data_IF_304622545655
#
_entry.id   IF_304622545655
#
_cell.length_a   1.000
_cell.length_b   1.000
_cell.length_c   1.000
_cell.angle_alpha   90.00
_cell.angle_beta   90.00
_cell.angle_gamma   90.00
#
_symmetry.space_group_name_H-M   'P 1'
#
loop_
_entity.id
_entity.type
_entity.pdbx_description
1 polymer ?
#
# COMPACT_ATOMS: atom_id res chain seq x y z
N UNK A 1 -22.65 -39.22 43.88
CA UNK A 1 -23.83 -38.48 42.92
C UNK A 1 -23.23 -37.61 42.34
N UNK A 2 -23.05 -36.53 42.83
CA UNK A 2 -22.64 -34.82 42.23
C UNK A 2 -21.55 -35.50 41.21
N UNK A 3 -20.34 -35.65 41.57
CA UNK A 3 -19.06 -36.28 40.49
C UNK A 3 -19.68 -37.11 39.85
N UNK A 4 -20.47 -38.46 39.56
CA UNK A 4 -21.05 -39.13 38.58
C UNK A 4 -21.42 -37.74 37.06
N UNK A 5 -22.57 -36.98 37.95
CA UNK A 5 -23.51 -35.94 37.00
C UNK A 5 -22.92 -34.95 36.36
N UNK A 6 -21.19 -34.15 36.44
CA UNK A 6 -20.60 -33.85 36.49
C UNK A 6 -19.90 -33.95 35.60
N UNK A 7 -19.42 -35.27 35.74
CA UNK A 7 -18.42 -36.36 34.53
C UNK A 7 -19.73 -36.16 33.35
N UNK A 8 -21.13 -36.62 33.69
CA UNK A 8 -21.99 -36.98 32.09
C UNK A 8 -22.19 -35.68 31.77
N UNK A 9 -21.97 -34.55 32.66
CA UNK A 9 -22.37 -33.50 31.84
C UNK A 9 -21.35 -33.03 31.22
N UNK A 10 -20.17 -32.83 31.66
CA UNK A 10 -18.47 -32.65 30.66
C UNK A 10 -18.53 -33.98 29.20
N UNK A 11 -18.74 -35.34 29.51
CA UNK A 11 -18.85 -35.96 28.14
C UNK A 11 -20.34 -35.48 27.21
N UNK A 12 -21.87 -35.52 27.68
CA UNK A 12 -22.40 -34.73 26.73
C UNK A 12 -21.58 -33.12 26.11
N UNK A 13 -21.18 -32.68 26.86
CA UNK A 13 -20.68 -31.27 26.13
C UNK A 13 -19.89 -31.30 25.07
N UNK A 14 -18.80 -32.68 25.84
CA UNK A 14 -17.62 -32.66 24.67
C UNK A 14 -18.42 -33.62 23.52
N UNK A 15 -19.28 -34.29 23.09
CA UNK A 15 -19.56 -34.78 22.50
C UNK A 15 -20.53 -33.81 21.42
N UNK A 16 -21.52 -32.97 22.74
CA UNK A 16 -21.96 -31.82 21.15
C UNK A 16 -20.87 -31.03 20.33
N UNK A 17 -20.02 -30.84 21.27
CA UNK A 17 -18.91 -29.62 20.49
C UNK A 17 -18.45 -30.73 19.43
N UNK A 18 -17.91 -32.18 19.79
CA UNK A 18 -17.42 -33.43 18.50
C UNK A 18 -18.40 -32.84 17.25
N UNK A 19 -19.21 -33.31 17.57
CA UNK A 19 -20.43 -33.08 16.28
C UNK A 19 -20.81 -31.93 15.77
N UNK A 20 -20.78 -30.85 16.13
CA UNK A 20 -20.92 -29.61 16.07
C UNK A 20 -19.65 -29.41 14.85
N UNK A 21 -18.34 -29.44 15.25
CA UNK A 21 -17.15 -29.45 14.48
C UNK A 21 -17.15 -30.53 13.22
N UNK A 22 -18.25 -31.66 13.47
CA UNK A 22 -18.19 -32.39 12.07
C UNK A 22 -19.20 -31.40 11.28
N UNK A 23 -20.44 -31.05 11.74
CA UNK A 23 -21.30 -30.88 10.98
C UNK A 23 -20.77 -29.50 9.80
N UNK A 24 -19.86 -28.56 10.70
CA UNK A 24 -19.49 -27.33 10.16
C UNK A 24 -18.33 -27.88 9.33
N UNK A 25 -17.51 -28.41 9.64
CA UNK A 25 -16.90 -29.23 8.81
C UNK A 25 -17.24 -29.64 7.44
N UNK A 26 -18.11 -30.16 7.66
CA UNK A 26 -19.07 -31.08 6.38
C UNK A 26 -19.53 -29.46 5.33
N UNK A 27 -19.99 -28.45 6.30
CA UNK A 27 -20.67 -27.36 5.57
C UNK A 27 -19.52 -26.51 4.94
N UNK A 28 -18.73 -26.55 5.34
CA UNK A 28 -17.03 -25.45 4.91
C UNK A 28 -17.01 -26.72 3.16
N UNK A 29 -16.76 -27.81 2.86
CA UNK A 29 -16.53 -28.42 1.87
C UNK A 29 -17.90 -27.65 0.92
N UNK A 30 -19.30 -27.68 1.46
CA UNK A 30 -19.96 -27.12 0.61
C UNK A 30 -20.22 -25.99 -0.03
N UNK A 31 -19.55 -24.92 0.88
CA UNK A 31 -19.55 -23.60 0.61
C UNK A 31 -18.42 -23.05 -0.11
N UNK A 32 -18.83 -21.81 -0.84
CA UNK A 32 -17.94 -21.35 -2.06
C UNK A 32 -17.58 -19.95 -1.32
N UNK A 33 -18.52 -19.10 -0.67
CA UNK A 33 -18.59 -17.89 -0.56
C UNK A 33 -17.17 -18.15 0.59
N UNK A 34 -16.17 -16.88 0.56
CA UNK A 34 -15.00 -16.96 1.10
C UNK A 34 -15.55 -16.30 2.72
N UNK A 35 -16.44 -15.31 2.58
CA UNK A 35 -16.50 -14.73 4.14
C UNK A 35 -17.43 -16.16 4.77
N UNK A 36 -18.15 -16.72 4.66
CA UNK A 36 -18.46 -17.77 4.95
C UNK A 36 -17.76 -18.89 5.66
N UNK A 37 -16.82 -19.19 4.48
CA UNK A 37 -15.87 -20.62 4.89
C UNK A 37 -14.94 -20.11 5.70
N UNK A 38 -14.56 -18.65 6.18
CA UNK A 38 -13.87 -18.03 7.25
C UNK A 38 -14.70 -18.03 8.69
N UNK A 39 -15.90 -17.64 8.52
CA UNK A 39 -16.68 -17.58 9.38
C UNK A 39 -16.75 -19.41 10.27
N UNK A 40 -16.73 -20.20 9.47
CA UNK A 40 -16.80 -21.82 9.92
C UNK A 40 -15.46 -22.00 10.51
N UNK A 41 -14.32 -21.43 9.83
CA UNK A 41 -13.62 -21.86 10.08
C UNK A 41 -12.47 -21.35 11.80
N UNK A 42 -13.07 -19.93 11.58
CA UNK A 42 -13.18 -19.15 13.18
C UNK A 42 -13.92 -19.73 13.67
N UNK A 43 -15.01 -20.26 13.90
CA UNK A 43 -16.25 -20.73 14.93
C UNK A 43 -15.43 -22.29 15.43
N UNK A 44 -14.75 -23.06 13.90
CA UNK A 44 -14.24 -24.62 14.96
C UNK A 44 -13.00 -24.15 15.84
N UNK A 45 -12.22 -23.10 15.52
CA UNK A 45 -11.54 -23.08 16.23
C UNK A 45 -11.77 -22.33 17.52
N UNK A 46 -12.35 -21.87 17.64
CA UNK A 46 -12.96 -21.19 18.70
C UNK A 46 -13.60 -22.02 19.59
N UNK A 47 -14.19 -23.40 19.04
CA UNK A 47 -14.51 -24.66 19.74
C UNK A 47 -13.76 -25.58 20.53
N UNK A 48 -12.62 -25.34 19.25
CA UNK A 48 -11.41 -26.15 20.03
C UNK A 48 -10.55 -25.21 20.98
N UNK A 49 -10.58 -24.34 21.40
CA UNK A 49 -10.03 -23.56 22.07
C UNK A 49 -10.36 -24.06 23.58
N UNK A 50 -11.76 -23.47 23.36
CA UNK A 50 -12.75 -23.84 24.64
C UNK A 50 -13.21 -25.42 24.95
N UNK A 51 -12.61 -26.12 24.20
CA UNK A 51 -12.41 -27.72 24.48
C UNK A 51 -11.54 -28.13 23.76
N UNK A 52 -10.43 -28.26 24.44
CA UNK A 52 -9.02 -28.64 23.98
C UNK A 52 -9.10 -30.61 24.04
N UNK A 53 -9.97 -31.02 24.94
CA UNK A 53 -10.55 -32.47 25.02
C UNK A 53 -10.83 -33.22 23.67
N UNK A 54 -11.52 -32.38 22.67
CA UNK A 54 -11.86 -32.70 21.71
C UNK A 54 -10.55 -33.25 20.40
N UNK A 55 -9.32 -32.60 20.56
CA UNK A 55 -8.12 -33.08 19.73
C UNK A 55 -7.44 -34.93 20.60
N UNK A 56 -8.36 -35.16 21.20
CA UNK A 56 -8.17 -36.30 22.19
C UNK A 56 -9.22 -37.61 21.29
N UNK A 57 -10.18 -36.84 20.75
CA UNK A 57 -11.06 -37.87 19.98
C UNK A 57 -10.19 -38.58 18.79
N UNK A 58 -9.74 -39.15 18.53
CA UNK A 58 -9.04 -40.21 17.47
C UNK A 58 -9.56 -40.04 15.85
N UNK A 59 -11.42 -40.09 15.88
CA UNK A 59 -11.59 -39.50 14.29
C UNK A 59 -11.73 -38.12 13.92
N UNK A 60 -11.82 -37.37 15.06
CA UNK A 60 -12.05 -35.96 14.78
C UNK A 60 -10.44 -35.55 14.56
N UNK A 61 -9.62 -36.13 15.18
CA UNK A 61 -8.39 -35.18 15.47
C UNK A 61 -7.37 -34.35 14.77
N UNK A 62 -7.48 -35.93 13.13
CA UNK A 62 -6.97 -35.64 11.80
C UNK A 62 -7.71 -34.13 11.39
N UNK A 63 -9.20 -33.97 11.27
CA UNK A 63 -9.91 -33.20 10.70
C UNK A 63 -9.86 -32.13 11.31
N UNK A 64 -9.44 -32.04 12.43
CA UNK A 64 -9.23 -30.46 13.53
C UNK A 64 -7.97 -30.02 13.22
N UNK A 65 -7.10 -30.62 13.54
CA UNK A 65 -5.09 -30.37 13.28
C UNK A 65 -4.79 -30.55 11.66
N UNK A 66 -5.15 -31.45 10.94
CA UNK A 66 -4.90 -31.26 9.51
C UNK A 66 -5.37 -30.66 8.57
N UNK A 67 -6.83 -30.97 8.41
CA UNK A 67 -7.68 -30.36 7.55
C UNK A 67 -7.93 -29.28 7.48
N UNK A 68 -8.65 -28.59 9.07
CA UNK A 68 -8.74 -27.36 8.97
C UNK A 68 -8.03 -26.18 8.90
N UNK A 69 -6.70 -27.08 9.04
CA UNK A 69 -5.21 -26.15 9.02
C UNK A 69 -4.97 -26.01 7.44
N UNK A 70 -5.52 -26.72 6.51
CA UNK A 70 -5.21 -26.40 5.08
C UNK A 70 -5.93 -25.99 4.55
N UNK A 71 -7.31 -25.75 5.00
CA UNK A 71 -8.05 -24.99 4.43
C UNK A 71 -8.19 -23.67 5.19
N UNK A 72 -7.74 -23.50 6.25
CA UNK A 72 -7.43 -21.96 6.91
C UNK A 72 -6.33 -21.28 5.76
N UNK A 73 -5.16 -22.40 4.89
CA UNK A 73 -5.00 -21.46 4.69
C UNK A 73 -5.25 -21.51 3.38
N UNK A 74 -5.65 -21.94 3.02
CA UNK A 74 -6.66 -21.59 1.49
C UNK A 74 -7.44 -20.49 1.48
N UNK A 75 -8.73 -20.44 2.26
CA UNK A 75 -9.22 -19.57 2.66
C UNK A 75 -8.67 -17.87 2.72
N UNK A 76 -7.00 -18.22 3.46
CA UNK A 76 -6.06 -16.92 3.18
C UNK A 76 -5.93 -16.31 2.33
N UNK A 77 -5.11 -17.49 1.35
CA UNK A 77 -4.69 -17.18 0.45
C UNK A 77 -5.74 -16.79 -0.86
N UNK A 78 -6.87 -17.07 -0.78
CA UNK A 78 -7.90 -17.00 -1.84
C UNK A 78 -8.95 -15.52 -0.93
N UNK A 79 -8.75 -14.97 0.19
CA UNK A 79 -9.46 -13.93 0.88
C UNK A 79 -8.08 -12.83 0.03
N UNK A 80 -6.52 -13.24 0.71
CA UNK A 80 -6.32 -12.44 -0.25
C UNK A 80 -5.32 -12.16 -1.31
N UNK A 81 -6.17 -13.01 -2.69
CA UNK A 81 -6.23 -12.92 -4.08
C UNK A 81 -7.06 -11.91 -3.81
N UNK A 82 -8.71 -12.12 -3.53
CA UNK A 82 -9.35 -11.20 -3.57
C UNK A 82 -9.54 -9.99 -3.19
N UNK A 83 -8.82 -9.34 -2.42
CA UNK A 83 -8.75 -8.06 -2.17
C UNK A 83 -7.19 -7.61 -2.72
N UNK A 84 -6.33 -8.11 -3.25
CA UNK A 84 -5.16 -7.53 -3.84
C UNK A 84 -6.62 -7.23 -5.52
N UNK A 85 -6.89 -8.42 -5.84
CA UNK A 85 -8.36 -8.15 -7.72
C UNK A 85 -9.15 -7.09 -7.19
N UNK A 86 -10.11 -7.11 -5.74
CA UNK A 86 -10.62 -5.60 -5.18
C UNK A 86 -9.59 -4.57 -5.51
N UNK A 87 -8.53 -4.36 -4.53
CA UNK A 87 -7.81 -2.91 -5.23
C UNK A 87 -7.09 -2.77 -6.51
N UNK A 88 -6.97 -3.33 -7.44
CA UNK A 88 -6.66 -3.51 -8.64
C UNK A 88 -7.55 -2.86 -9.36
N UNK A 89 -9.14 -3.46 -9.20
CA UNK A 89 -10.05 -2.99 -9.63
C UNK A 89 -11.22 -1.83 -9.10
N UNK A 90 -10.44 -1.79 -8.23
CA UNK A 90 -11.22 -0.04 -7.80
C UNK A 90 -12.77 -0.97 -6.92
N UNK A 91 -13.05 -2.60 -6.72
CA UNK A 91 -14.06 -2.78 -6.27
C UNK A 91 -14.33 -3.05 -4.47
N UNK A 92 -14.90 -2.24 -3.69
CA UNK A 92 -14.90 -1.64 -2.44
C UNK A 92 -15.56 -2.88 -1.61
N UNK A 93 -16.27 -3.87 -2.42
CA UNK A 93 -17.30 -4.59 -1.95
C UNK A 93 -16.58 -5.92 -2.10
N UNK A 94 -15.60 -6.17 -3.02
CA UNK A 94 -14.80 -7.43 -2.85
C UNK A 94 -13.67 -6.89 -2.05
N UNK A 95 -13.19 -5.95 -1.53
CA UNK A 95 -12.26 -5.49 -0.59
C UNK A 95 -12.76 -5.71 0.58
N UNK A 96 -14.10 -5.13 0.80
CA UNK A 96 -14.71 -5.07 2.32
C UNK A 96 -14.75 -6.94 2.32
N UNK A 97 -14.95 -7.84 2.01
CA UNK A 97 -15.52 -9.19 1.85
C UNK A 97 -14.28 -9.63 2.37
N UNK A 98 -13.22 -9.72 1.01
CA UNK A 98 -11.67 -10.20 1.73
C UNK A 98 -11.34 -9.96 2.98
N UNK A 99 -11.50 -8.29 3.83
CA UNK A 99 -11.07 -7.86 4.71
C UNK A 99 -11.98 -8.21 5.92
N UNK A 100 -13.02 -8.68 5.71
CA UNK A 100 -13.78 -9.04 6.90
C UNK A 100 -13.70 -11.17 7.07
N UNK A 101 -13.16 -11.55 5.91
CA UNK A 101 -12.79 -13.08 5.57
C UNK A 101 -11.45 -12.97 6.35
N UNK A 102 -10.44 -11.99 6.46
CA UNK A 102 -8.59 -12.18 6.99
C UNK A 102 -9.04 -11.85 8.49
N UNK A 103 -10.31 -11.00 8.64
CA UNK A 103 -10.25 -10.65 10.26
C UNK A 103 -11.08 -11.78 10.80
N UNK A 104 -11.58 -12.43 10.22
CA UNK A 104 -12.29 -13.55 10.09
C UNK A 104 -11.05 -14.53 10.96
N UNK A 105 -9.95 -14.92 10.33
CA UNK A 105 -9.00 -15.66 10.63
C UNK A 105 -7.70 -15.16 11.10
N UNK A 106 -8.14 -13.89 11.97
CA UNK A 106 -6.93 -13.03 12.91
C UNK A 106 -5.68 -12.93 12.18
N UNK A 107 -5.57 -12.57 10.86
CA UNK A 107 -4.64 -12.31 9.97
C UNK A 107 -4.42 -10.95 8.87
N UNK A 108 -5.84 -10.27 9.28
CA UNK A 108 -6.10 -8.99 8.63
C UNK A 108 -4.37 -7.94 8.76
N UNK A 109 -3.83 -7.73 9.76
CA UNK A 109 -2.94 -7.08 9.72
C UNK A 109 -1.65 -7.42 9.31
N UNK A 110 -1.12 -9.01 9.03
CA UNK A 110 -0.38 -9.40 8.66
C UNK A 110 -0.42 -8.75 7.32
N UNK A 111 -1.90 -9.38 6.61
CA UNK A 111 -1.90 -9.00 5.21
C UNK A 111 -1.71 -7.88 4.37
N UNK A 112 -2.66 -6.98 5.37
CA UNK A 112 -2.21 -5.13 4.72
C UNK A 112 -0.96 -5.02 4.71
N UNK A 113 0.03 -5.39 5.88
CA UNK A 113 1.23 -5.00 5.76
C UNK A 113 2.13 -5.32 5.09
N UNK A 114 1.97 -7.02 4.17
CA UNK A 114 2.53 -7.36 3.04
C UNK A 114 2.06 -6.83 2.13
N UNK A 115 0.81 -6.18 1.74
CA UNK A 115 0.45 -5.34 0.58
C UNK A 115 0.38 -4.44 0.85
N UNK A 116 0.91 -3.19 1.91
CA UNK A 116 1.75 -2.43 1.05
C UNK A 116 3.15 -2.32 1.54
N UNK A 117 3.96 -3.35 1.93
CA UNK A 117 5.15 -3.38 1.54
C UNK A 117 5.41 -4.24 0.03
N UNK A 118 4.76 -4.26 -0.41
CA UNK A 118 4.71 -4.94 -2.06
C UNK A 118 4.25 -3.57 -2.84
N UNK A 119 3.40 -2.77 -2.58
CA UNK A 119 3.10 -1.28 -3.16
C UNK A 119 3.99 -0.82 -3.02
N UNK A 120 4.89 -0.76 -1.88
CA UNK A 120 6.02 0.53 -1.79
C UNK A 120 7.13 0.11 -2.22
N UNK A 121 7.77 -1.81 -2.52
CA UNK A 121 9.07 -1.57 -3.36
C UNK A 121 8.56 -1.49 -4.45
N UNK A 122 7.47 -1.65 -4.99
CA UNK A 122 7.09 -1.82 -6.88
C UNK A 122 7.47 -0.07 -7.05
N UNK A 123 7.30 0.64 -5.96
CA UNK A 123 7.35 2.14 -6.39
C UNK A 123 8.55 2.54 -6.30
N UNK A 124 9.39 1.93 -5.29
CA UNK A 124 11.00 1.97 -4.80
C UNK A 124 11.78 1.42 -6.16
N UNK A 125 11.16 0.38 -6.73
CA UNK A 125 11.85 -0.18 -8.32
C UNK A 125 11.60 0.72 -9.41
N UNK A 126 10.75 1.38 -9.37
CA UNK A 126 10.24 2.28 -10.69
C UNK A 126 10.82 3.61 -10.02
N UNK A 127 11.17 3.68 -9.47
CA UNK A 127 11.95 5.29 -9.03
C UNK A 127 13.58 5.19 -9.41
N UNK A 128 14.18 4.08 -8.94
CA UNK A 128 15.62 3.73 -9.20
C UNK A 128 15.61 3.39 -10.63
N UNK A 129 14.35 2.81 -11.40
CA UNK A 129 14.73 2.72 -13.12
C UNK A 129 14.91 4.25 -13.22
N UNK A 130 14.35 5.07 -12.66
CA UNK A 130 14.14 6.17 -13.49
C UNK A 130 15.19 7.11 -13.38
N UNK A 131 15.96 6.18 -12.14
CA UNK A 131 17.42 7.35 -11.65
C UNK A 131 18.53 6.62 -12.26
N UNK A 132 18.31 5.41 -12.87
CA UNK A 132 19.00 4.72 -13.47
C UNK A 132 19.39 4.90 -14.73
N UNK A 133 18.14 5.62 -15.79
CA UNK A 133 18.14 5.58 -17.31
C UNK A 133 17.54 6.89 -17.73
N UNK A 134 18.24 7.91 -17.53
CA UNK A 134 18.18 9.01 -17.54
C UNK A 134 17.55 9.82 -18.81
N UNK A 135 17.91 8.69 -19.96
CA UNK A 135 17.38 9.21 -21.46
C UNK A 135 15.84 8.59 -21.91
N UNK A 136 15.66 7.51 -20.89
CA UNK A 136 14.31 7.16 -20.80
C UNK A 136 13.07 8.11 -19.74
N UNK A 137 13.41 8.45 -18.85
CA UNK A 137 12.77 9.01 -17.45
C UNK A 137 12.00 9.90 -18.03
N UNK A 138 11.92 10.83 -19.07
CA UNK A 138 11.12 11.83 -19.50
C UNK A 138 9.47 10.74 -20.07
N UNK A 139 10.12 10.29 -20.47
CA UNK A 139 8.73 8.79 -21.19
C UNK A 139 8.09 7.97 -20.20
N UNK A 140 9.30 7.63 -19.21
CA UNK A 140 8.65 6.50 -18.21
C UNK A 140 7.90 7.34 -16.98
N UNK A 141 8.39 8.79 -16.70
CA UNK A 141 7.93 9.41 -15.89
C UNK A 141 6.42 9.57 -15.50
N UNK A 142 5.15 9.45 -16.72
CA UNK A 142 4.41 10.10 -16.03
C UNK A 142 3.40 8.70 -15.95
N UNK A 143 3.81 7.04 -16.77
CA UNK A 143 3.59 6.05 -15.99
C UNK A 143 3.84 5.92 -14.55
N UNK A 144 4.95 6.16 -14.34
CA UNK A 144 5.23 5.65 -12.78
C UNK A 144 4.54 7.02 -11.80
N UNK A 145 4.33 8.12 -12.08
CA UNK A 145 3.01 9.14 -11.54
C UNK A 145 1.44 8.53 -11.48
N UNK A 146 1.45 7.95 -12.80
CA UNK A 146 -0.33 7.38 -12.50
C UNK A 146 -0.14 6.00 -12.07
N UNK A 147 1.28 5.45 -11.88
CA UNK A 147 1.01 4.09 -10.90
C UNK A 147 0.96 4.45 -9.55
N UNK A 148 1.73 5.54 -8.76
CA UNK A 148 1.80 5.89 -7.63
C UNK A 148 0.32 6.56 -7.77
N UNK A 149 -0.17 7.33 -8.10
CA UNK A 149 -1.71 7.66 -8.34
C UNK A 149 -2.37 6.45 -8.10
N UNK A 150 -2.50 5.41 -8.33
CA UNK A 150 -3.51 4.37 -8.46
C UNK A 150 -3.11 3.40 -6.99
N UNK A 151 -1.96 3.44 -7.41
CA UNK A 151 -1.79 2.95 -5.57
C UNK A 151 -2.35 4.00 -4.31
N UNK A 152 -2.41 4.75 -4.47
CA UNK A 152 -3.20 5.90 -3.58
C UNK A 152 -4.67 6.11 -3.65
N UNK A 153 -5.18 5.17 -4.54
CA UNK A 153 -6.55 5.14 -4.52
C UNK A 153 -6.61 3.74 -4.05
N UNK A 154 -6.10 2.65 -4.27
CA UNK A 154 -5.99 1.19 -3.58
C UNK A 154 -5.76 1.68 -2.56
N UNK A 155 -5.18 2.35 -1.65
CA UNK A 155 -4.89 2.18 -0.24
C UNK A 155 -5.62 3.20 0.61
N UNK A 156 -6.65 3.72 -0.02
CA UNK A 156 -7.77 4.75 0.45
C UNK A 156 -8.98 3.90 0.32
N UNK A 157 -8.49 2.52 -0.46
CA UNK A 157 -10.29 1.66 -0.21
C UNK A 157 -10.08 0.86 0.79
N UNK A 158 -8.25 0.42 1.53
CA UNK A 158 -8.41 -0.40 2.61
C UNK A 158 -8.32 1.07 4.24
N UNK A 159 -9.12 2.14 4.38
CA UNK A 159 -8.78 3.23 5.09
C UNK A 159 -7.92 3.90 5.64
N UNK A 160 -8.01 4.91 6.37
CA UNK A 160 -7.09 5.91 6.87
C UNK A 160 -6.09 5.81 7.13
N UNK A 161 -6.16 4.32 8.27
CA UNK A 161 -4.53 4.48 8.78
C UNK A 161 -3.83 3.77 7.59
N UNK A 162 -4.53 2.63 6.93
CA UNK A 162 -3.44 1.99 5.63
C UNK A 162 -2.78 3.18 4.53
N UNK A 163 -3.59 4.29 4.80
CA UNK A 163 -3.24 5.42 3.41
C UNK A 163 -2.01 6.07 4.65
N UNK A 164 -1.99 6.14 5.23
CA UNK A 164 -1.37 7.13 6.20
C UNK A 164 0.20 6.19 6.26
N UNK A 165 -0.06 4.83 6.58
CA UNK A 165 1.15 4.17 6.49
C UNK A 165 1.77 4.06 5.43
N UNK A 166 1.47 3.80 4.05
CA UNK A 166 1.46 3.81 2.69
C UNK A 166 2.52 5.28 2.34
N UNK A 167 1.25 6.26 2.50
CA UNK A 167 1.83 7.53 2.48
C UNK A 167 3.22 7.75 3.38
N UNK A 168 3.50 7.74 4.44
CA UNK A 168 4.82 7.57 5.44
C UNK A 168 5.58 6.94 4.40
N UNK A 169 5.89 5.56 4.25
CA UNK A 169 6.46 4.73 3.49
C UNK A 169 7.14 5.54 2.04
N UNK A 170 5.96 5.87 1.01
CA UNK A 170 6.18 6.45 0.32
C UNK A 170 7.44 8.00 -0.24
N UNK A 171 6.86 8.76 1.01
CA UNK A 171 7.70 9.70 1.23
C UNK A 171 9.30 9.50 1.54
N UNK A 172 9.35 8.68 2.20
CA UNK A 172 10.62 8.08 2.58
C UNK A 172 11.27 7.60 0.99
N UNK A 173 10.83 6.77 0.43
CA UNK A 173 11.62 6.26 -1.32
C UNK A 173 11.63 7.36 -1.68
N UNK A 174 10.69 8.70 -1.56
CA UNK A 174 10.73 9.50 -2.92
C UNK A 174 11.93 10.32 -1.86
N UNK A 175 12.33 10.91 -0.68
CA UNK A 175 13.60 11.62 -0.10
C UNK A 175 14.83 10.74 -0.06
N UNK A 176 14.72 9.22 -0.44
CA UNK A 176 16.05 8.78 -0.21
C UNK A 176 16.25 8.40 -1.99
N UNK A 177 15.69 8.54 -2.72
CA UNK A 177 15.63 8.04 -4.14
C UNK A 177 15.62 8.87 -5.45
N UNK A 178 15.00 9.91 -5.22
CA UNK A 178 15.00 11.04 -6.07
C UNK A 178 15.94 11.88 -5.40
N UNK A 179 17.50 11.86 -6.83
CA UNK A 179 18.29 13.03 -6.54
C UNK A 179 17.77 14.59 -6.85
N UNK A 180 18.54 15.55 -5.94
CA UNK A 180 18.09 16.94 -5.84
C UNK A 180 18.49 17.30 -7.61
N UNK A 181 19.08 16.91 -8.30
CA UNK A 181 20.40 17.06 -9.27
C UNK A 181 19.39 16.16 -10.77
N UNK A 182 18.55 15.60 -10.65
CA UNK A 182 18.09 14.68 -11.36
C UNK A 182 17.28 15.47 -12.62
N UNK A 183 17.61 14.70 -13.52
CA UNK A 183 16.91 15.20 -14.63
C UNK A 183 15.37 15.58 -15.04
N UNK A 184 14.49 14.70 -14.57
CA UNK A 184 13.25 14.65 -14.17
C UNK A 184 12.91 15.20 -13.05
N UNK A 185 13.69 15.55 -12.68
CA UNK A 185 13.21 16.25 -11.33
C UNK A 185 11.88 17.25 -10.58
N UNK A 186 12.00 18.39 -11.77
CA UNK A 186 10.72 19.31 -12.22
C UNK A 186 9.78 18.56 -12.52
N UNK A 187 9.95 17.95 -13.29
CA UNK A 187 8.24 17.10 -13.93
C UNK A 187 7.95 16.66 -12.87
N UNK A 188 8.40 15.48 -12.69
CA UNK A 188 8.41 14.84 -11.25
C UNK A 188 7.28 15.63 -10.09
N UNK A 189 8.17 16.64 -9.84
CA UNK A 189 7.74 17.72 -8.61
C UNK A 189 5.91 18.35 -9.16
N UNK A 190 6.18 18.41 -10.61
CA UNK A 190 4.95 19.23 -11.17
C UNK A 190 3.78 18.53 -11.08
N UNK A 191 4.05 16.47 -11.75
CA UNK A 191 3.10 15.94 -11.85
C UNK A 191 2.64 15.17 -10.55
N UNK A 192 3.36 15.26 -9.65
CA UNK A 192 3.17 14.97 -8.08
C UNK A 192 2.32 15.70 -7.72
N UNK A 193 2.63 17.05 -7.63
CA UNK A 193 2.04 17.99 -6.42
C UNK A 193 0.06 17.88 -7.44
N UNK A 194 0.05 17.61 -8.84
CA UNK A 194 -1.06 17.72 -8.95
C UNK A 194 -1.97 16.77 -8.79
N UNK A 195 -1.48 15.22 -8.29
CA UNK A 195 -2.00 13.90 -7.36
C UNK A 195 -2.01 14.41 -6.30
N UNK A 196 -1.56 15.06 -5.62
CA UNK A 196 -1.21 15.39 -4.24
C UNK A 196 -2.51 16.46 -3.89
N UNK A 197 -2.67 17.84 -4.89
CA UNK A 197 -4.13 18.17 -5.14
C UNK A 197 -5.34 17.79 -5.02
N UNK A 198 -5.48 16.62 -5.96
CA UNK A 198 -6.75 15.84 -5.52
C UNK A 198 -7.02 15.44 -4.78
N UNK A 199 -6.00 15.05 -3.39
CA UNK A 199 -6.11 14.36 -2.37
C UNK A 199 -5.52 14.95 -1.22
N UNK A 200 -5.94 16.23 -0.60
CA UNK A 200 -5.65 17.04 0.63
C UNK A 200 -5.17 15.90 1.62
N UNK A 201 -5.62 15.37 1.89
CA UNK A 201 -6.13 14.31 3.18
C UNK A 201 -4.65 13.22 3.36
N UNK A 202 -3.93 13.01 2.33
CA UNK A 202 -2.75 12.44 2.37
C UNK A 202 -1.62 13.01 1.89
N UNK A 203 -1.87 14.42 1.78
CA UNK A 203 -1.25 15.14 0.48
C UNK A 203 0.54 15.75 1.65
N UNK A 204 0.05 16.57 3.18
CA UNK A 204 0.95 16.78 3.91
C UNK A 204 2.48 16.29 3.80
N UNK A 205 2.71 14.93 4.33
CA UNK A 205 3.66 14.38 4.51
C UNK A 205 4.57 13.89 2.88
N UNK A 206 3.44 14.01 1.91
CA UNK A 206 4.29 14.04 0.67
C UNK A 206 4.62 15.28 0.26
N UNK A 207 4.00 16.16 0.20
CA UNK A 207 4.48 17.84 0.23
C UNK A 207 6.17 17.97 1.10
N UNK A 208 6.00 17.89 2.23
CA UNK A 208 7.02 17.50 3.10
C UNK A 208 8.55 16.89 2.41
N UNK A 209 8.07 16.09 1.91
CA UNK A 209 9.10 14.55 0.81
C UNK A 209 9.69 15.51 -0.12
N UNK A 210 8.88 16.40 -0.92
CA UNK A 210 9.49 17.30 -1.90
C UNK A 210 9.88 18.67 -1.63
N UNK A 211 9.80 19.30 -0.58
CA UNK A 211 10.20 20.24 -0.30
C UNK A 211 11.37 20.27 -0.34
N UNK A 212 12.96 19.25 -0.44
CA UNK A 212 14.21 19.49 -1.10
C UNK A 212 14.30 19.47 -2.38
N UNK A 213 14.24 18.96 -2.67
CA UNK A 213 13.85 18.95 -4.43
C UNK A 213 13.28 20.44 -4.60
N UNK A 214 12.24 20.89 -4.69
CA UNK A 214 11.71 22.34 -4.89
C UNK A 214 12.60 23.82 -4.43
N UNK A 215 13.42 23.30 -3.52
CA UNK A 215 14.13 24.25 -2.74
C UNK A 215 15.45 24.07 -4.00
N UNK A 216 16.09 22.61 -4.31
CA UNK A 216 16.91 22.71 -5.46
C UNK A 216 16.85 23.42 -6.58
N UNK A 217 15.46 23.09 -7.30
CA UNK A 217 15.11 23.54 -8.32
C UNK A 217 15.31 25.24 -8.25
N UNK A 218 15.05 25.43 -7.23
CA UNK A 218 14.11 27.06 -7.24
C UNK A 218 15.92 27.24 -7.13
N UNK A 219 17.05 26.95 -6.30
CA UNK A 219 17.70 26.91 -6.22
C UNK A 219 19.07 27.22 -7.68
N UNK A 220 18.74 26.19 -7.88
CA UNK A 220 19.51 26.41 -9.77
C UNK A 220 18.84 27.42 -10.58
N UNK A 221 17.62 27.55 -10.80
CA UNK A 221 16.90 28.10 -11.89
C UNK A 221 17.49 29.16 -11.45
N UNK A 222 17.44 29.97 -9.90
CA UNK A 222 18.27 31.40 -9.52
C UNK A 222 19.34 31.30 -9.67
N UNK A 223 20.27 30.71 -9.80
CA UNK A 223 21.59 30.75 -9.94
C UNK A 223 21.92 31.06 -11.77
N UNK A 224 21.09 30.46 -12.29
CA UNK A 224 20.84 30.51 -13.90
C UNK A 224 20.84 32.11 -14.56
N UNK A 225 19.59 32.14 -13.44
CA UNK A 225 19.39 33.67 -13.83
C UNK A 225 19.99 34.73 -13.77
N UNK A 226 21.20 34.78 -12.36
CA UNK A 226 22.28 35.62 -12.14
C UNK A 226 23.03 35.36 -12.90
N UNK A 227 23.41 34.06 -13.60
CA UNK A 227 24.37 34.06 -14.32
C UNK A 227 24.25 34.93 -15.53
N UNK A 228 22.84 34.74 -16.25
CA UNK A 228 22.14 34.97 -17.29
C UNK A 228 22.24 36.70 -17.10
N UNK A 229 21.95 37.05 -16.48
CA UNK A 229 22.04 38.71 -16.03
C UNK A 229 22.99 39.47 -16.08
N UNK A 230 24.39 38.67 -15.44
CA UNK A 230 25.73 38.98 -15.62
C UNK A 230 26.50 39.34 -16.88
N UNK A 231 25.97 37.59 -17.44
CA UNK A 231 26.19 37.60 -18.83
C UNK A 231 25.24 38.70 -19.95
N UNK A 232 24.17 38.84 -19.44
CA UNK A 232 23.62 40.42 -19.84
C UNK A 232 24.20 41.80 -19.53
N UNK A 233 25.07 41.71 -19.00
CA UNK A 233 25.82 43.24 -18.36
C UNK A 233 25.35 44.12 -19.25
N UNK A 234 24.41 45.15 -18.61
CA UNK A 234 23.52 46.21 -19.20
C UNK A 234 24.46 47.15 -19.06
N UNK A 235 25.70 47.42 -18.46
CA UNK A 235 26.92 48.25 -18.92
C UNK A 235 27.23 48.17 -19.67
N UNK A 236 27.79 46.82 -20.79
CA UNK A 236 28.41 47.04 -22.09
C UNK A 236 27.55 47.17 -23.54
N UNK A 237 26.12 47.04 -23.03
CA UNK A 237 25.13 47.68 -24.24
C UNK A 237 24.81 48.90 -23.92
N UNK A 238 24.58 49.55 -22.55
CA UNK A 238 24.74 50.71 -22.44
C UNK A 238 25.77 51.75 -22.85
N UNK A 239 27.09 50.92 -22.61
CA UNK A 239 28.34 51.62 -23.53
C UNK A 239 28.62 51.43 -25.19
N UNK A 240 27.74 50.55 -25.42
CA UNK A 240 28.43 51.03 -26.68
C UNK A 240 26.78 51.63 -27.28
N UNK A 241 25.52 51.61 -27.06
CA UNK A 241 24.81 52.70 -27.59
C UNK A 241 25.16 53.98 -26.92
N UNK A 242 25.68 53.91 -25.58
CA UNK A 242 26.58 55.95 -25.75
C UNK A 242 27.61 56.32 -26.65
N UNK A 243 28.45 55.22 -26.99
CA UNK A 243 29.51 55.12 -27.82
C UNK A 243 28.86 55.60 -29.11
N UNK A 244 27.99 54.96 -29.62
CA UNK A 244 27.55 55.13 -30.50
C UNK A 244 26.69 56.26 -30.90
N UNK A 245 26.17 56.69 -30.49
CA UNK A 245 25.20 58.39 -30.05
C UNK A 245 26.35 59.20 -30.13
N UNK A 246 27.25 59.58 -29.34
CA UNK A 246 28.36 60.64 -28.97
C UNK A 246 28.94 60.26 -30.68
N UNK A 247 29.40 59.39 -31.30
CA UNK A 247 29.66 59.41 -32.46
C UNK A 247 28.99 59.84 -34.08
N UNK A 248 27.62 59.87 -33.37
CA UNK A 248 26.68 60.46 -34.63
C UNK A 248 26.41 61.56 -34.05
N UNK A 249 26.62 62.61 -32.85
CA UNK A 249 26.80 63.88 -32.76
C UNK A 249 28.10 64.46 -33.24
N UNK A 250 28.98 63.70 -33.74
CA UNK A 250 30.06 64.33 -34.01
C UNK A 250 30.42 64.44 -35.46
N UNK A 251 29.63 64.45 -36.60
CA UNK A 251 29.45 64.09 -38.07
C UNK A 251 28.50 65.27 -38.25
#
# INVERSE_FOLDING_TARGET
MVTKLEGLVAERNLTADAMRCEELMDSLDKRHEIVKRSEIVCEVKGIVADNPDLLKITWLRETLTTRLKAVENEVRRSAADDMRRGLVSLNASLVASAIRALSNLGVLEAELEVQLSSSATEIDAKIVELSSTPENSTRLLPQYINHIHSQLEQCALLGKPQLMKFVEKLARIIRARVPLDAPFSLRFVQQMSRVLNSRPECAAPLFESLRPLKSSIISHSLARLHQIVEQHDFATVQNSVFVDMVREERK
#
